data_IF_397748378340
#
_entry.id   IF_397748378340
#
_cell.length_a   1.000
_cell.length_b   1.000
_cell.length_c   1.000
_cell.angle_alpha   90.00
_cell.angle_beta   90.00
_cell.angle_gamma   90.00
#
_symmetry.space_group_name_H-M   'P 1'
#
loop_
_entity.id
_entity.type
_entity.pdbx_description
1 polymer ?
#
# COMPACT_ATOMS: atom_id res chain seq x y z
N UNK A 1 11.52 5.62 -25.73
CA UNK A 1 9.90 5.24 -25.70
C UNK A 1 9.26 4.37 -24.22
N UNK A 2 9.65 5.12 -23.27
CA UNK A 2 8.75 5.31 -21.66
C UNK A 2 8.04 4.21 -21.92
N UNK A 3 7.83 2.88 -21.45
CA UNK A 3 6.48 2.34 -21.28
C UNK A 3 5.28 3.37 -20.55
N UNK A 4 4.37 3.20 -21.36
CA UNK A 4 3.39 4.14 -21.02
C UNK A 4 2.93 3.75 -19.71
N UNK A 5 2.40 3.98 -19.11
CA UNK A 5 1.78 4.33 -17.30
C UNK A 5 1.07 3.33 -17.71
N UNK A 6 0.43 2.09 -16.72
CA UNK A 6 -0.50 1.12 -16.88
C UNK A 6 -2.05 2.43 -15.93
N UNK A 7 -2.90 2.71 -17.08
CA UNK A 7 -4.14 2.82 -16.42
C UNK A 7 -5.45 1.81 -16.41
N UNK A 8 -5.05 1.17 -16.38
CA UNK A 8 -6.21 -0.28 -15.89
C UNK A 8 -5.63 -0.66 -14.91
N UNK A 9 -6.52 -0.53 -13.66
CA UNK A 9 -6.42 -1.13 -12.62
C UNK A 9 -5.91 -2.58 -12.59
N UNK A 10 -6.69 -3.40 -13.43
CA UNK A 10 -6.74 -4.76 -13.23
C UNK A 10 -5.12 -5.23 -13.83
N UNK A 11 -5.17 -4.52 -15.13
CA UNK A 11 -4.08 -4.34 -15.89
C UNK A 11 -2.21 -4.66 -14.82
N UNK A 12 -2.91 -3.12 -14.08
CA UNK A 12 -1.57 -2.93 -12.76
C UNK A 12 -1.63 -3.99 -11.36
N UNK A 13 -2.84 -4.77 -11.70
CA UNK A 13 -2.85 -5.07 -10.09
C UNK A 13 -2.31 -6.94 -10.40
N UNK A 14 -2.23 -6.96 -11.94
CA UNK A 14 -1.51 -8.04 -12.14
C UNK A 14 0.37 -7.84 -12.47
N UNK A 15 -0.03 -6.86 -12.77
CA UNK A 15 2.12 -6.19 -13.02
C UNK A 15 2.20 -6.45 -11.98
N UNK A 16 1.50 -6.04 -10.66
CA UNK A 16 1.99 -5.95 -9.24
C UNK A 16 2.36 -6.85 -8.57
N UNK A 17 1.69 -8.05 -9.32
CA UNK A 17 2.20 -9.49 -8.46
C UNK A 17 2.86 -10.11 -9.30
N UNK A 18 2.98 -10.13 -10.48
CA UNK A 18 3.96 -10.66 -11.20
C UNK A 18 5.60 -9.57 -10.58
N UNK A 19 5.16 -8.53 -10.08
CA UNK A 19 7.15 -8.14 -10.09
C UNK A 19 7.46 -8.68 -8.62
N UNK A 20 6.56 -8.09 -7.68
CA UNK A 20 6.41 -9.34 -6.56
C UNK A 20 7.21 -10.62 -6.42
N UNK A 21 6.26 -11.24 -7.15
CA UNK A 21 6.69 -12.56 -7.70
C UNK A 21 7.86 -12.86 -7.84
N UNK A 22 8.29 -12.24 -9.04
CA UNK A 22 9.66 -12.07 -9.56
C UNK A 22 10.77 -12.13 -8.43
N UNK A 23 10.39 -10.65 -7.70
CA UNK A 23 11.96 -10.52 -6.36
C UNK A 23 11.59 -11.75 -5.41
N UNK A 24 10.51 -12.08 -4.75
CA UNK A 24 10.39 -13.66 -4.29
C UNK A 24 10.75 -14.26 -4.62
N UNK A 25 11.08 -14.56 -5.88
CA UNK A 25 11.90 -15.82 -6.57
C UNK A 25 13.03 -15.64 -6.82
N UNK A 26 13.76 -14.14 -7.22
CA UNK A 26 15.10 -13.79 -7.02
C UNK A 26 15.84 -13.94 -6.01
N UNK A 27 15.05 -13.43 -4.58
CA UNK A 27 15.69 -13.34 -3.24
C UNK A 27 15.01 -14.57 -1.89
N UNK A 28 14.54 -15.55 -2.86
CA UNK A 28 14.75 -16.71 -1.90
C UNK A 28 13.38 -16.71 -1.07
N UNK A 29 12.90 -15.51 -0.96
CA UNK A 29 11.60 -15.01 -0.03
C UNK A 29 10.91 -13.57 -0.26
N UNK A 30 9.72 -13.53 0.42
CA UNK A 30 9.35 -12.02 0.63
C UNK A 30 7.88 -12.06 0.79
N UNK A 31 7.08 -10.82 1.10
CA UNK A 31 5.60 -10.45 1.20
C UNK A 31 4.93 -10.56 0.10
N UNK A 32 4.98 -12.15 -0.36
CA UNK A 32 3.74 -11.77 -1.84
C UNK A 32 2.08 -12.21 -1.19
N UNK A 33 2.03 -12.62 -0.10
CA UNK A 33 0.65 -12.35 0.34
C UNK A 33 -0.39 -10.61 0.21
N UNK A 34 0.83 -10.42 0.88
CA UNK A 34 0.54 -8.80 0.22
C UNK A 34 0.23 -8.24 -0.87
N UNK A 35 1.04 -8.43 -1.85
CA UNK A 35 1.03 -8.50 -3.20
C UNK A 35 -0.48 -8.93 -3.67
N UNK A 36 -0.73 -10.16 -3.19
CA UNK A 36 -1.72 -11.10 -3.46
C UNK A 36 -3.13 -10.67 -3.28
N UNK A 37 -3.18 -9.59 -1.86
CA UNK A 37 -4.14 -9.18 -0.71
C UNK A 37 -4.77 -7.57 -1.71
N UNK A 38 -3.39 -6.72 -1.86
CA UNK A 38 -3.65 -5.29 -1.81
C UNK A 38 -2.84 -5.14 -3.60
N UNK A 39 -3.10 -5.87 -4.59
CA UNK A 39 -2.53 -5.11 -5.40
C UNK A 39 -4.18 -4.31 -6.63
N UNK A 40 -4.78 -4.99 -5.92
CA UNK A 40 -6.20 -3.74 -6.45
C UNK A 40 -6.52 -2.71 -6.21
N UNK A 41 -6.12 -2.52 -4.62
CA UNK A 41 -6.46 -1.20 -3.70
C UNK A 41 -5.65 -0.53 -4.21
N UNK A 42 -3.84 -0.74 -4.24
CA UNK A 42 -2.77 0.02 -4.68
C UNK A 42 -3.12 0.45 -6.16
N UNK A 43 -3.48 -0.31 -6.90
CA UNK A 43 -3.76 -0.17 -8.23
C UNK A 43 -5.11 0.94 -8.82
N UNK A 44 -6.07 0.74 -7.69
CA UNK A 44 -6.86 1.84 -7.89
C UNK A 44 -7.24 3.15 -7.11
N UNK A 45 -5.53 3.18 -6.41
CA UNK A 45 -5.55 4.25 -5.93
C UNK A 45 -4.32 5.20 -7.04
N UNK A 46 -3.56 4.36 -7.67
CA UNK A 46 -2.66 5.08 -8.14
C UNK A 46 -3.46 5.16 -9.82
N UNK A 47 -4.26 4.26 -10.40
CA UNK A 47 -4.55 4.24 -11.68
C UNK A 47 -5.45 5.14 -11.57
N UNK A 48 -6.53 5.32 -10.48
CA UNK A 48 -8.00 5.94 -10.82
C UNK A 48 -8.32 6.93 -10.10
N UNK A 49 -8.20 6.83 -8.65
CA UNK A 49 -8.36 7.67 -7.41
C UNK A 49 -7.59 8.48 -7.04
N UNK A 50 -6.02 8.24 -7.13
CA UNK A 50 -5.11 9.82 -6.42
C UNK A 50 -4.94 10.94 -7.58
N UNK A 51 -5.40 12.20 -7.20
CA UNK A 51 -5.06 13.36 -7.96
C UNK A 51 -3.58 13.59 -7.53
N UNK A 52 -2.58 13.07 -8.36
CA UNK A 52 -1.40 13.48 -8.41
C UNK A 52 -0.63 14.31 -9.34
N UNK A 53 0.04 15.00 -8.92
CA UNK A 53 1.05 15.93 -9.87
C UNK A 53 1.85 15.38 -11.29
N UNK A 54 1.68 15.56 -12.24
CA UNK A 54 2.58 14.70 -13.59
C UNK A 54 3.65 14.34 -12.77
N UNK A 55 4.37 13.39 -13.89
CA UNK A 55 5.72 12.87 -13.81
C UNK A 55 6.08 12.65 -15.21
N UNK A 56 7.36 13.27 -15.34
CA UNK A 56 7.78 13.10 -16.66
C UNK A 56 8.79 11.82 -17.14
N UNK A 57 8.47 10.90 -16.52
CA UNK A 57 8.92 9.44 -16.62
C UNK A 57 9.29 8.25 -15.11
N UNK A 58 9.89 7.36 -15.00
CA UNK A 58 9.81 6.52 -14.32
C UNK A 58 11.37 7.20 -13.75
N UNK A 59 11.43 7.58 -12.20
CA UNK A 59 12.27 8.12 -11.51
C UNK A 59 13.13 7.09 -10.63
N UNK A 60 14.59 7.32 -11.20
CA UNK A 60 15.65 6.29 -10.04
C UNK A 60 15.60 6.79 -8.81
N UNK A 61 15.60 6.26 -7.71
CA UNK A 61 15.50 6.15 -6.78
C UNK A 61 17.01 6.93 -5.77
N UNK A 62 17.15 7.84 -5.47
CA UNK A 62 18.21 8.61 -4.57
C UNK A 62 19.03 7.02 -4.09
N UNK A 63 20.34 7.37 -3.85
CA UNK A 63 21.11 6.97 -3.10
C UNK A 63 20.44 7.28 -1.41
N UNK A 64 21.02 7.05 -0.37
CA UNK A 64 20.85 7.15 1.09
C UNK A 64 22.48 7.38 1.26
N UNK A 65 22.46 8.44 1.19
CA UNK A 65 23.82 9.74 1.89
C UNK A 65 23.73 9.73 3.49
N UNK A 66 22.89 10.17 4.16
CA UNK A 66 22.63 10.68 5.57
C UNK A 66 20.90 10.68 5.97
N UNK A 67 21.18 10.50 7.11
CA UNK A 67 19.86 11.42 7.40
C UNK A 67 20.13 12.99 7.72
N UNK A 68 18.40 13.24 7.47
CA UNK A 68 17.95 15.04 7.25
C UNK A 68 18.78 15.30 8.60
N UNK A 69 19.57 16.06 8.16
CA UNK A 69 20.43 17.44 9.35
C UNK A 69 21.16 18.71 9.07
N UNK A 70 21.78 19.48 9.84
CA UNK A 70 22.48 20.39 8.73
C UNK A 70 23.39 20.33 8.03
N UNK A 71 23.41 20.80 6.73
CA UNK A 71 24.31 20.19 6.06
C UNK A 71 23.79 18.92 5.12
N UNK A 72 22.92 18.20 5.39
CA UNK A 72 22.75 17.01 4.41
C UNK A 72 21.29 17.25 3.89
N UNK A 73 21.10 17.06 2.30
CA UNK A 73 20.16 17.28 2.02
C UNK A 73 18.68 16.82 2.38
N UNK A 74 17.76 17.10 2.16
CA UNK A 74 16.55 16.10 2.68
C UNK A 74 15.88 15.29 1.52
N UNK A 75 15.76 14.28 1.56
CA UNK A 75 15.42 13.46 0.21
C UNK A 75 14.11 13.33 0.79
N UNK A 76 12.49 13.13 -0.23
CA UNK A 76 11.35 13.11 -0.15
C UNK A 76 11.21 12.00 -0.80
N UNK A 77 10.86 10.93 -0.05
CA UNK A 77 9.70 9.50 -1.45
C UNK A 77 8.54 10.33 -1.88
N UNK A 78 8.20 11.02 -0.88
CA UNK A 78 6.86 11.73 -1.49
C UNK A 78 7.43 12.32 -3.15
N UNK A 79 8.29 12.72 -3.65
CA UNK A 79 8.83 13.06 -4.97
C UNK A 79 7.81 12.32 -6.25
N UNK A 80 7.98 10.93 -5.36
CA UNK A 80 7.57 10.01 -6.58
C UNK A 80 5.77 10.13 -6.79
N UNK A 81 5.53 11.01 -6.02
CA UNK A 81 3.80 11.53 -5.99
C UNK A 81 3.65 12.55 -7.12
N UNK A 82 5.00 13.25 -7.55
CA UNK A 82 5.15 14.73 -8.22
C UNK A 82 5.06 15.53 -7.10
N UNK A 83 5.35 16.82 -7.60
CA UNK A 83 5.25 18.24 -6.45
C UNK A 83 4.11 18.68 -5.83
N UNK A 84 3.81 18.58 -4.56
CA UNK A 84 3.03 18.88 -4.09
C UNK A 84 1.97 19.92 -4.29
N UNK A 85 0.62 19.80 -4.02
CA UNK A 85 0.06 21.50 -4.79
C UNK A 85 -1.60 21.05 -3.55
N UNK A 86 -1.65 22.59 -3.57
CA UNK A 86 -3.31 22.71 -2.94
C UNK A 86 -4.37 21.58 -2.94
N UNK A 87 -4.52 21.29 -4.11
CA UNK A 87 -6.09 20.57 -4.65
C UNK A 87 -5.14 19.05 -5.10
N UNK A 88 -3.77 18.85 -4.49
CA UNK A 88 -3.42 17.06 -4.66
C UNK A 88 -3.46 16.61 -3.58
N UNK A 89 -3.63 15.36 -4.26
CA UNK A 89 -4.17 14.47 -3.35
C UNK A 89 -2.41 13.88 -2.25
N UNK A 90 -2.40 13.28 -1.34
CA UNK A 90 -1.61 13.01 -0.46
C UNK A 90 -1.75 11.40 0.09
N UNK A 91 -0.77 10.23 -0.20
CA UNK A 91 -0.81 8.62 0.36
C UNK A 91 0.24 9.07 1.75
N UNK A 92 -0.36 8.14 2.67
CA UNK A 92 0.27 7.93 3.72
C UNK A 92 0.22 6.56 3.45
N UNK A 93 1.34 5.68 3.52
CA UNK A 93 1.39 4.30 3.70
C UNK A 93 1.63 4.33 5.31
N UNK A 94 0.84 3.03 5.53
CA UNK A 94 1.36 2.64 7.47
C UNK A 94 1.84 1.64 7.71
N UNK A 95 1.26 0.37 6.69
CA UNK A 95 2.56 -0.62 7.03
C UNK A 95 3.61 -1.12 6.73
N UNK A 96 4.80 -1.19 6.87
CA UNK A 96 5.72 -1.05 6.25
C UNK A 96 6.45 -2.05 5.71
N UNK A 97 5.61 -3.38 6.04
CA UNK A 97 5.64 -4.89 5.41
C UNK A 97 4.91 -4.96 3.83
N UNK A 98 4.13 -3.80 3.35
CA UNK A 98 3.52 -3.70 2.03
C UNK A 98 4.40 -3.13 1.21
N UNK A 99 5.75 -2.66 1.58
CA UNK A 99 6.94 -1.68 0.83
C UNK A 99 6.96 -1.84 -0.61
N UNK A 100 7.34 -3.58 -0.58
CA UNK A 100 7.38 -4.13 -1.65
C UNK A 100 6.67 -3.92 -2.62
N UNK A 101 5.42 -4.21 -2.13
CA UNK A 101 3.84 -3.72 -2.97
C UNK A 101 3.97 -2.06 -3.48
N UNK A 102 4.25 -1.09 -2.54
CA UNK A 102 4.28 -0.05 -2.98
C UNK A 102 4.87 0.32 -4.33
N UNK A 103 6.33 -0.12 -3.95
CA UNK A 103 7.26 -0.25 -4.78
C UNK A 103 7.11 -0.70 -6.44
N UNK A 104 6.71 -1.93 -6.21
CA UNK A 104 6.03 -2.63 -7.99
C UNK A 104 4.30 -1.77 -7.74
N UNK A 105 4.11 -1.36 -7.36
CA UNK A 105 2.51 -0.35 -7.93
C UNK A 105 3.48 0.98 -8.59
N UNK A 106 4.27 2.17 -7.96
CA UNK A 106 4.95 2.73 -8.55
C UNK A 106 5.53 2.45 -10.02
N UNK A 107 6.62 1.40 -9.66
CA UNK A 107 6.77 0.90 -11.10
C UNK A 107 5.75 0.59 -12.62
N UNK A 108 4.60 -0.27 -12.14
CA UNK A 108 3.53 0.21 -12.75
C UNK A 108 2.79 1.16 -13.49
N UNK A 109 3.28 2.24 -12.60
CA UNK A 109 2.00 3.80 -12.66
C UNK A 109 3.40 4.98 -13.36
N UNK A 110 4.39 4.12 -13.73
CA UNK A 110 5.61 4.74 -14.84
C UNK A 110 6.18 5.78 -13.82
N UNK A 111 6.08 5.64 -12.39
CA UNK A 111 6.39 6.76 -11.71
C UNK A 111 8.03 6.38 -10.86
N UNK A 112 8.27 4.88 -10.63
CA UNK A 112 9.57 4.60 -10.33
C UNK A 112 10.08 3.59 -11.62
N UNK A 113 11.46 3.92 -11.42
CA UNK A 113 12.71 2.86 -12.34
C UNK A 113 12.42 1.46 -12.14
N UNK A 114 12.10 0.93 -13.00
CA UNK A 114 12.16 -0.66 -12.30
C UNK A 114 13.44 -1.58 -11.77
N UNK A 115 14.42 -0.61 -11.98
CA UNK A 115 15.86 -1.44 -11.41
C UNK A 115 15.94 -0.86 -9.83
N UNK A 116 14.79 0.02 -9.17
CA UNK A 116 14.83 -0.04 -8.15
C UNK A 116 14.34 -1.31 -7.01
N UNK A 117 13.98 -2.02 -7.60
CA UNK A 117 13.80 -3.66 -7.07
C UNK A 117 14.84 -4.25 -6.90
N UNK A 118 16.21 -4.27 -7.87
CA UNK A 118 17.28 -4.58 -7.46
C UNK A 118 18.20 -3.93 -6.23
N UNK A 119 17.67 -2.95 -6.08
CA UNK A 119 18.15 -1.94 -4.87
C UNK A 119 17.41 -2.40 -3.45
N UNK A 120 16.31 -3.01 -3.42
CA UNK A 120 15.62 -3.19 -2.48
C UNK A 120 16.44 -3.88 -0.96
N UNK A 121 16.21 -3.25 -0.30
CA UNK A 121 16.93 -3.76 1.33
C UNK A 121 18.47 -3.59 1.35
N UNK A 122 18.84 -3.29 0.16
CA UNK A 122 20.19 -2.99 0.35
C UNK A 122 20.84 -1.76 0.95
N UNK A 123 22.20 -2.12 1.45
CA UNK A 123 23.11 -0.88 2.19
C UNK A 123 22.87 0.24 0.83
N UNK A 124 23.18 1.44 1.60
CA UNK A 124 23.23 2.35 0.67
C UNK A 124 21.64 2.86 -0.03
N UNK A 125 20.74 1.61 -0.27
CA UNK A 125 19.77 2.17 -1.09
C UNK A 125 18.57 2.78 -0.11
N UNK A 126 17.67 3.68 -0.65
CA UNK A 126 16.63 4.20 0.09
C UNK A 126 15.08 3.40 -0.44
N UNK A 127 15.43 2.10 -1.29
CA UNK A 127 13.92 1.16 -1.32
C UNK A 127 14.34 0.06 -0.19
N UNK A 128 13.73 0.37 0.52
CA UNK A 128 14.06 -0.19 1.66
C UNK A 128 12.68 -1.15 2.12
N UNK A 129 13.11 -2.28 3.19
CA UNK A 129 11.81 -2.84 3.64
C UNK A 129 10.89 -2.39 4.66
N UNK A 130 11.40 -1.75 5.15
CA UNK A 130 10.50 -0.86 6.44
C UNK A 130 10.80 0.85 5.72
N UNK A 131 9.50 1.62 4.92
CA UNK A 131 9.62 2.32 4.15
C UNK A 131 9.52 3.73 5.43
N UNK A 132 10.84 4.58 4.58
CA UNK A 132 11.12 5.64 5.96
C UNK A 132 10.47 7.34 4.59
N UNK A 133 10.51 8.62 5.65
CA UNK A 133 10.27 9.45 4.61
C UNK A 133 11.20 9.75 3.46
N UNK A 134 12.27 9.12 2.81
CA UNK A 134 13.02 9.34 2.33
C UNK A 134 12.91 8.04 0.73
N UNK A 135 12.31 6.89 1.15
CA UNK A 135 11.94 5.75 0.55
C UNK A 135 10.76 6.20 -0.67
N UNK A 136 11.00 5.51 -1.77
CA UNK A 136 9.99 5.95 -2.76
C UNK A 136 8.68 5.61 -2.53
N UNK A 137 7.55 6.55 -2.82
CA UNK A 137 6.35 6.59 -2.61
C UNK A 137 5.89 6.95 -0.82
N UNK A 138 6.38 7.39 0.12
CA UNK A 138 6.17 7.53 1.81
C UNK A 138 6.71 8.56 1.70
N UNK A 139 5.60 9.15 2.18
CA UNK A 139 5.77 10.35 2.69
C UNK A 139 6.07 10.81 4.18
N UNK A 140 5.87 9.73 4.91
CA UNK A 140 6.39 9.96 6.24
C UNK A 140 7.04 8.29 6.69
N UNK A 141 7.70 8.92 7.47
CA UNK A 141 8.41 7.26 8.01
C UNK A 141 7.28 6.07 8.51
N UNK A 142 7.44 5.12 7.97
CA UNK A 142 6.44 4.32 8.55
C UNK A 142 7.59 2.59 9.54
N UNK A 143 6.50 1.33 9.70
CA UNK A 143 7.14 0.93 10.63
C UNK A 143 6.78 0.36 12.08
N UNK A 144 6.49 1.61 12.84
CA UNK A 144 5.49 1.80 13.67
C UNK A 144 3.60 1.79 13.62
N UNK A 145 3.01 0.45 13.94
CA UNK A 145 1.78 0.38 12.78
C UNK A 145 0.62 1.19 14.00
N UNK A 146 -0.28 2.10 13.23
CA UNK A 146 -1.27 2.80 14.06
C UNK A 146 -0.93 4.05 13.33
N UNK A 147 0.71 4.17 13.57
CA UNK A 147 0.91 5.89 13.83
C UNK A 147 0.75 7.20 12.30
N UNK A 148 0.58 6.16 11.42
CA UNK A 148 0.62 6.87 10.36
C UNK A 148 -1.18 7.59 9.87
N UNK A 149 -2.14 6.70 10.81
CA UNK A 149 -3.76 7.60 10.72
C UNK A 149 -3.25 8.73 11.43
N UNK A 150 -3.03 9.00 12.82
CA UNK A 150 -2.51 9.75 13.45
C UNK A 150 -2.10 11.18 12.70
N UNK A 151 -0.45 10.64 11.63
CA UNK A 151 -0.03 11.71 11.52
C UNK A 151 -1.21 12.63 10.15
N UNK A 152 -1.82 11.25 9.21
CA UNK A 152 -2.34 11.69 8.52
C UNK A 152 -3.63 12.76 9.07
N UNK A 153 -4.27 12.73 10.30
CA UNK A 153 -4.85 13.73 10.68
C UNK A 153 -3.76 14.69 10.89
N UNK A 154 -3.05 15.09 11.52
CA UNK A 154 -2.23 16.02 12.22
C UNK A 154 -1.84 16.99 10.03
N UNK A 155 -1.75 16.08 9.00
CA UNK A 155 -1.44 16.34 7.67
C UNK A 155 -2.63 17.11 7.45
N UNK A 156 -3.97 16.05 7.37
CA UNK A 156 -5.23 16.84 6.94
C UNK A 156 -5.56 18.07 7.44
N UNK A 157 -5.50 18.15 9.03
CA UNK A 157 -6.13 19.52 9.88
C UNK A 157 -5.08 20.68 9.39
N UNK A 158 -3.87 20.17 9.29
CA UNK A 158 -3.20 21.27 8.52
C UNK A 158 -3.17 22.00 7.35
N UNK A 159 -3.43 21.12 6.36
CA UNK A 159 -3.98 21.56 4.94
C UNK A 159 -5.75 22.15 5.41
N UNK A 160 -6.54 22.12 5.85
CA UNK A 160 -8.06 22.87 6.02
C UNK A 160 -6.94 23.86 6.66
N UNK A 161 -6.57 24.36 7.76
CA UNK A 161 -5.81 25.67 7.83
C UNK A 161 -5.23 26.35 6.75
N UNK A 162 -4.70 25.78 5.90
CA UNK A 162 -4.45 26.31 4.63
C UNK A 162 -5.57 26.50 3.32
N UNK A 163 -6.79 26.28 3.57
CA UNK A 163 -7.12 26.27 2.74
C UNK A 163 -7.36 25.30 1.48
N UNK A 164 -6.61 24.39 1.76
CA UNK A 164 -6.11 23.13 0.78
C UNK A 164 -7.37 22.07 0.90
N UNK A 165 -7.33 22.10 -0.87
CA UNK A 165 -9.02 21.17 -0.52
C UNK A 165 -8.37 19.32 -1.31
N UNK A 166 -7.02 18.84 -1.95
CA UNK A 166 -6.31 17.78 -1.71
C UNK A 166 -6.91 17.06 -0.38
N UNK A 167 -7.09 15.83 -0.91
CA UNK A 167 -7.39 14.35 -0.03
C UNK A 167 -6.08 14.45 0.97
N UNK A 168 -6.45 13.07 1.82
CA UNK A 168 -5.08 12.32 2.65
C UNK A 168 -5.68 11.07 2.32
N UNK A 169 -5.37 10.60 2.09
CA UNK A 169 -4.99 9.11 2.18
C UNK A 169 -4.22 8.37 2.63
N UNK A 170 -4.67 7.32 3.26
CA UNK A 170 -4.25 6.17 4.15
C UNK A 170 -4.37 4.67 3.84
N UNK A 171 -3.37 4.45 3.35
CA UNK A 171 -2.95 2.94 2.77
C UNK A 171 -2.72 1.84 4.37
N UNK A 172 -3.85 1.02 4.91
CA UNK A 172 -3.87 0.17 6.08
C UNK A 172 -3.71 -1.12 6.02
N UNK A 173 -3.46 -1.68 7.07
CA UNK A 173 -3.74 -3.38 7.19
C UNK A 173 -4.84 -3.22 8.59
N UNK A 174 -5.35 -4.56 8.14
CA UNK A 174 -6.40 -4.96 9.46
C UNK A 174 -5.79 -5.19 10.50
N UNK A 175 -4.46 -6.04 10.93
CA UNK A 175 -3.87 -5.63 12.18
C UNK A 175 -3.77 -4.30 13.05
N UNK A 176 -3.46 -3.29 12.45
CA UNK A 176 -3.52 -2.46 12.75
C UNK A 176 -4.75 -1.81 13.76
N UNK A 177 -5.91 -2.41 13.70
CA UNK A 177 -6.96 -2.13 14.42
C UNK A 177 -7.04 -2.96 16.07
N UNK A 178 -5.82 -3.56 16.09
CA UNK A 178 -5.29 -4.26 17.25
C UNK A 178 -4.82 -3.01 18.18
N UNK A 179 -3.91 -2.09 17.42
CA UNK A 179 -3.40 -0.92 18.24
C UNK A 179 -4.58 -0.23 18.88
N UNK A 180 -4.45 0.43 20.35
CA UNK A 180 -5.07 1.29 20.41
C UNK A 180 -5.31 3.17 19.81
N UNK A 181 -3.86 3.25 19.68
CA UNK A 181 -3.53 4.47 19.04
C UNK A 181 -3.94 4.43 17.78
N UNK A 182 -4.51 3.55 17.08
CA UNK A 182 -5.63 3.61 16.00
C UNK A 182 -6.79 3.99 15.98
N UNK A 183 -7.52 3.79 17.59
CA UNK A 183 -8.90 4.26 17.95
C UNK A 183 -8.75 5.54 18.15
N UNK A 184 -7.84 6.09 19.17
CA UNK A 184 -7.67 7.13 19.53
C UNK A 184 -7.86 8.01 18.76
N UNK A 185 -6.78 8.05 16.89
CA UNK A 185 -6.64 8.37 16.07
C UNK A 185 -8.35 8.97 15.36
N UNK A 186 -9.39 7.50 14.91
CA UNK A 186 -10.53 7.98 14.34
C UNK A 186 -10.98 8.41 15.25
N UNK A 187 -11.19 8.87 17.13
CA UNK A 187 -12.00 9.44 17.65
C UNK A 187 -11.60 10.98 17.36
N UNK A 188 -9.92 11.08 16.75
CA UNK A 188 -9.91 12.58 17.03
C UNK A 188 -10.23 13.18 15.56
N UNK A 189 -10.34 12.51 14.47
CA UNK A 189 -10.72 12.35 12.78
C UNK A 189 -11.77 13.02 13.06
N UNK A 190 -12.89 12.06 13.56
CA UNK A 190 -14.20 12.34 13.78
C UNK A 190 -14.34 13.62 14.68
N UNK A 191 -13.87 13.89 15.91
CA UNK A 191 -13.90 14.97 16.53
C UNK A 191 -13.81 16.15 15.48
N UNK A 192 -12.55 15.85 15.22
CA UNK A 192 -12.32 17.06 13.82
C UNK A 192 -12.95 17.49 12.58
N UNK A 193 -14.27 16.46 12.40
CA UNK A 193 -14.80 16.36 11.15
C UNK A 193 -13.76 16.45 9.76
N UNK A 194 -12.46 15.56 9.69
CA UNK A 194 -11.83 15.75 8.69
C UNK A 194 -12.06 14.56 7.83
N UNK A 195 -13.09 15.31 6.90
CA UNK A 195 -13.57 14.63 5.96
C UNK A 195 -13.12 14.65 4.99
N UNK A 196 -11.86 15.03 4.48
CA UNK A 196 -10.58 14.74 3.36
C UNK A 196 -9.60 13.85 3.52
N UNK A 197 -9.95 13.27 5.21
CA UNK A 197 -9.32 11.68 5.65
C UNK A 197 -9.93 10.42 4.92
N UNK A 198 -9.10 9.58 4.06
CA UNK A 198 -9.59 8.30 3.59
C UNK A 198 -8.96 7.19 3.58
N UNK A 199 -9.33 6.51 4.67
CA UNK A 199 -8.27 5.18 4.52
C UNK A 199 -9.19 4.27 3.97
N UNK A 200 -8.21 3.23 3.10
CA UNK A 200 -8.45 2.14 2.29
C UNK A 200 -7.67 1.15 3.77
N UNK A 201 -8.27 0.18 3.60
CA UNK A 201 -7.99 -0.98 4.70
C UNK A 201 -7.58 -2.23 4.18
N UNK A 202 -6.48 -2.87 4.11
CA UNK A 202 -6.47 -4.53 3.29
C UNK A 202 -6.86 -5.22 4.64
N UNK A 203 -8.26 -5.81 4.73
CA UNK A 203 -8.89 -6.53 5.39
C UNK A 203 -8.64 -8.05 4.93
N UNK A 204 -7.86 -8.90 4.87
CA UNK A 204 -6.64 -10.05 4.95
C UNK A 204 -7.00 -11.39 5.63
N UNK A 205 -6.93 -10.53 7.00
CA UNK A 205 -7.76 -11.42 8.04
C UNK A 205 -6.50 -12.52 8.55
N UNK A 206 -5.25 -12.19 7.89
CA UNK A 206 -4.12 -12.48 8.24
C UNK A 206 -3.08 -11.64 8.62
N UNK A 207 -2.36 -12.61 10.12
CA UNK A 207 -0.92 -11.85 10.23
C UNK A 207 -0.19 -12.55 10.61
N UNK A 208 1.24 -12.24 11.00
CA UNK A 208 2.71 -12.90 11.22
C UNK A 208 2.13 -14.51 12.12
N UNK A 209 1.06 -14.12 13.17
CA UNK A 209 1.63 -15.48 14.31
C UNK A 209 0.14 -16.29 13.76
N UNK A 210 -0.69 -16.00 12.37
CA UNK A 210 -1.55 -16.93 11.92
C UNK A 210 -3.15 -16.19 11.59
N UNK A 211 -3.91 -16.77 11.49
CA UNK A 211 -5.57 -16.32 11.25
C UNK A 211 -5.50 -15.11 12.41
N UNK A 212 -6.78 -14.54 12.20
CA UNK A 212 -6.84 -13.17 12.48
C UNK A 212 -8.01 -13.87 13.96
N UNK A 213 -8.92 -14.68 13.11
CA UNK A 213 -10.11 -15.53 13.99
C UNK A 213 -9.07 -15.77 15.23
N UNK A 214 -7.63 -16.69 15.01
CA UNK A 214 -7.47 -17.61 16.31
C UNK A 214 -5.77 -16.90 16.99
N UNK A 215 -5.09 -15.37 16.26
CA UNK A 215 -5.01 -14.66 17.16
C UNK A 215 -5.29 -13.37 17.97
N UNK A 216 -6.16 -12.71 17.54
CA UNK A 216 -7.50 -11.17 17.95
C UNK A 216 -8.04 -11.37 16.98
N UNK A 217 -9.05 -10.98 16.95
CA UNK A 217 -9.88 -10.59 16.31
C UNK A 217 -11.04 -9.22 16.65
N UNK A 218 -10.83 -8.58 15.50
CA UNK A 218 -11.31 -7.02 15.55
C UNK A 218 -12.07 -6.75 15.45
N UNK A 219 -13.41 -7.78 14.43
CA UNK A 219 -14.34 -7.89 14.20
C UNK A 219 -15.65 -7.90 15.35
N UNK A 220 -16.84 -6.53 15.24
CA UNK A 220 -17.30 -6.30 13.79
C UNK A 220 -16.17 -5.02 14.00
N UNK A 221 -15.18 -4.42 12.95
CA UNK A 221 -14.65 -3.68 12.43
C UNK A 221 -15.60 -2.18 12.09
N UNK A 222 -16.88 -2.83 10.97
CA UNK A 222 -17.06 -1.57 10.36
C UNK A 222 -18.13 -1.28 11.63
N UNK A 223 -18.64 -2.10 12.35
CA UNK A 223 -19.73 -0.90 13.60
C UNK A 223 -18.96 -0.57 14.49
N UNK A 224 -17.59 -0.93 15.35
CA UNK A 224 -16.84 0.05 15.79
C UNK A 224 -16.68 1.29 15.53
N UNK A 225 -15.96 1.37 13.83
CA UNK A 225 -15.56 2.55 13.16
C UNK A 225 -16.55 3.53 13.00
N UNK A 226 -17.75 2.76 12.81
CA UNK A 226 -19.06 3.82 12.92
C UNK A 226 -19.63 4.59 14.31
N UNK A 227 -19.55 3.52 15.31
CA UNK A 227 -19.48 4.16 16.60
C UNK A 227 -18.67 5.24 16.99
N UNK A 228 -17.37 5.15 16.20
CA UNK A 228 -16.28 6.15 16.50
C UNK A 228 -16.68 7.68 15.89
N UNK A 229 -17.65 7.40 14.95
CA UNK A 229 -18.61 8.49 14.06
C UNK A 229 -17.27 8.86 12.70
N UNK A 230 -17.08 7.79 12.49
CA UNK A 230 -16.52 7.47 10.83
C UNK A 230 -17.48 7.06 9.83
N UNK A 231 -17.43 7.07 8.60
CA UNK A 231 -18.18 6.45 7.61
C UNK A 231 -17.56 5.17 6.85
N UNK A 232 -18.10 4.23 6.67
CA UNK A 232 -17.56 3.41 6.70
C UNK A 232 -18.22 2.36 5.69
N UNK A 233 -17.46 2.31 4.33
CA UNK A 233 -17.95 1.34 3.32
C UNK A 233 -16.74 -0.03 3.80
N UNK A 234 -17.60 -1.58 3.00
CA UNK A 234 -17.36 -2.71 3.53
C UNK A 234 -17.31 -3.29 1.55
N UNK A 235 -16.32 -3.46 1.10
CA UNK A 235 -16.71 -4.02 -0.27
C UNK A 235 -15.65 -5.20 -0.17
N UNK A 236 -15.77 -6.00 -1.89
CA UNK A 236 -14.98 -7.06 -2.11
C UNK A 236 -14.02 -6.41 -2.44
N UNK A 237 -12.56 -7.01 -2.34
CA UNK A 237 -11.35 -5.85 -2.51
C UNK A 237 -10.60 -6.02 -3.31
N UNK A 238 -11.05 -7.09 -4.26
CA UNK A 238 -10.99 -7.52 -6.04
C UNK A 238 -11.67 -6.90 -6.51
N UNK A 239 -13.03 -6.50 -6.32
CA UNK A 239 -14.18 -5.62 -7.05
C UNK A 239 -13.25 -4.34 -7.11
N UNK A 240 -12.14 -4.15 -8.42
CA UNK A 240 -11.85 -2.61 -8.74
C UNK A 240 -12.95 -1.51 -8.76
N UNK A 241 -14.16 -1.96 -9.59
CA UNK A 241 -15.27 -0.89 -9.62
C UNK A 241 -15.89 -0.34 -8.51
N UNK A 242 -16.50 -1.44 -7.60
CA UNK A 242 -16.94 -1.27 -6.34
C UNK A 242 -15.24 -0.68 -5.02
N UNK A 243 -14.35 -0.95 -5.16
CA UNK A 243 -13.67 -0.02 -4.70
C UNK A 243 -13.12 1.52 -5.36
N UNK A 244 -12.99 1.63 -6.18
CA UNK A 244 -13.35 2.64 -6.87
C UNK A 244 -14.10 3.87 -6.52
N UNK A 245 -15.97 3.32 -6.74
CA UNK A 245 -16.94 3.78 -6.38
C UNK A 245 -16.81 4.57 -4.76
N UNK A 246 -16.48 3.18 -4.20
CA UNK A 246 -16.13 3.61 -2.53
C UNK A 246 -14.90 4.50 -2.22
N UNK A 247 -14.06 4.54 -2.73
CA UNK A 247 -12.51 5.60 -2.42
C UNK A 247 -12.99 6.80 -2.92
N UNK A 248 -14.20 7.04 -4.23
CA UNK A 248 -15.11 8.54 -4.41
C UNK A 248 -15.85 9.03 -3.90
N UNK A 249 -16.57 8.37 -2.97
CA UNK A 249 -17.69 8.91 -2.44
C UNK A 249 -17.67 9.65 -1.79
N UNK A 250 -18.18 10.89 -1.63
CA UNK A 250 -17.73 11.98 -0.46
C UNK A 250 -18.93 11.80 0.88
N UNK A 251 -18.51 11.36 1.99
CA UNK A 251 -18.99 11.57 3.13
C UNK A 251 -19.47 12.62 4.16
N UNK A 252 -18.64 13.32 4.06
CA UNK A 252 -19.00 14.31 5.20
C UNK A 252 -17.87 14.14 6.25
N UNK A 253 -17.18 12.41 6.19
CA UNK A 253 -16.70 12.67 7.64
C UNK A 253 -15.38 11.51 7.31
N UNK A 254 -14.67 11.13 8.14
CA UNK A 254 -13.72 10.75 7.94
C UNK A 254 -13.79 8.83 6.84
N UNK A 255 -13.39 8.63 5.75
CA UNK A 255 -13.83 7.72 5.82
C UNK A 255 -13.17 6.27 5.72
N UNK A 256 -13.69 5.36 5.81
CA UNK A 256 -12.83 4.03 6.02
C UNK A 256 -13.50 3.18 4.94
N UNK A 257 -12.78 2.79 4.00
CA UNK A 257 -13.12 1.46 2.89
C UNK A 257 -12.70 0.41 3.16
N UNK A 258 -12.98 -0.29 4.28
CA UNK A 258 -12.80 -1.81 4.22
C UNK A 258 -12.86 -2.69 3.17
N UNK A 259 -11.73 -3.13 2.45
CA UNK A 259 -11.47 -4.01 1.37
C UNK A 259 -11.27 -5.43 2.27
N UNK A 260 -12.23 -6.17 1.39
CA UNK A 260 -12.07 -7.43 2.28
C UNK A 260 -11.31 -8.05 1.20
N UNK A 261 -10.36 -9.04 1.09
CA UNK A 261 -9.26 -10.00 0.47
C UNK A 261 -8.94 -10.94 0.40
N UNK A 262 -8.60 -11.70 -0.54
CA UNK A 262 -7.77 -12.72 -0.20
C UNK A 262 -6.45 -12.77 -0.44
N UNK A 263 -5.54 -13.22 0.74
CA UNK A 263 -3.85 -12.92 0.40
C UNK A 263 -3.65 -14.38 -0.55
N UNK A 264 -4.14 -15.09 -1.07
CA UNK A 264 -3.55 -16.05 -1.91
C UNK A 264 -4.23 -15.35 -3.61
N UNK A 265 -4.96 -14.73 -3.56
CA UNK A 265 -5.48 -13.88 -5.17
C UNK A 265 -4.67 -14.10 -6.40
N UNK A 266 -4.72 -14.72 -6.92
CA UNK A 266 -3.76 -14.85 -8.12
C UNK A 266 -2.62 -15.44 -8.12
N UNK A 267 -2.62 -15.85 -6.82
CA UNK A 267 -1.34 -16.67 -7.05
C UNK A 267 -1.82 -18.17 -5.83
N UNK A 268 -2.54 -18.73 -6.14
CA UNK A 268 -3.44 -19.90 -5.90
C UNK A 268 -2.39 -20.70 -5.42
N UNK A 269 -1.34 -21.51 -5.94
CA UNK A 269 -0.54 -22.69 -5.05
C UNK A 269 0.30 -22.13 -3.65
N UNK A 270 0.26 -20.89 -3.37
CA UNK A 270 0.03 -20.17 -2.15
C UNK A 270 -0.98 -20.89 -1.42
N UNK A 271 -2.20 -21.39 -1.26
CA UNK A 271 -3.10 -22.36 -0.69
C UNK A 271 -2.48 -22.71 0.35
N UNK A 272 -1.47 -23.96 -0.23
CA UNK A 272 -0.85 -25.03 0.55
C UNK A 272 -0.11 -24.63 1.92
N UNK A 273 0.03 -23.10 1.76
CA UNK A 273 0.88 -23.03 3.42
C UNK A 273 0.45 -22.37 4.22
N UNK A 274 -0.99 -22.43 3.70
CA UNK A 274 -2.11 -21.99 5.18
C UNK A 274 -1.95 -22.72 6.18
N UNK A 275 -2.01 -22.16 7.39
CA UNK A 275 -2.25 -21.08 8.15
C UNK A 275 -0.99 -19.81 7.69
N UNK A 276 0.24 -20.02 7.46
CA UNK A 276 1.48 -19.12 7.88
C UNK A 276 1.10 -18.35 6.24
N UNK A 277 1.11 -17.67 6.03
CA UNK A 277 0.85 -16.70 4.76
C UNK A 277 1.86 -15.46 4.78
N UNK A 278 1.94 -14.93 5.88
CA UNK A 278 2.62 -13.42 6.08
C UNK A 278 3.67 -13.23 5.72
N UNK A 279 4.65 -14.43 5.40
CA UNK A 279 6.01 -13.94 4.92
C UNK A 279 6.46 -15.42 4.18
N UNK A 280 6.65 -15.26 2.67
CA UNK A 280 6.95 -16.49 1.97
C UNK A 280 8.62 -16.96 1.96
N UNK A 281 9.07 -18.08 2.67
CA UNK A 281 10.73 -18.21 2.46
C UNK A 281 10.49 -19.79 1.80
N UNK A 282 11.52 -19.96 1.06
CA UNK A 282 11.49 -21.26 0.26
C UNK A 282 12.78 -21.83 1.05
N UNK A 283 12.03 -23.24 1.38
CA UNK A 283 12.92 -24.19 2.25
C UNK A 283 13.41 -25.33 1.28
N UNK A 284 12.25 -25.42 0.49
CA UNK A 284 12.27 -26.64 -0.39
C UNK A 284 12.60 -26.36 -1.70
N UNK A 285 13.60 -26.64 -2.41
CA UNK A 285 13.72 -26.93 -3.81
C UNK A 285 12.60 -27.26 -4.83
N UNK A 286 11.91 -28.51 -4.23
CA UNK A 286 10.89 -28.81 -5.43
C UNK A 286 9.71 -27.80 -5.19
N UNK A 287 9.15 -26.57 -3.88
CA UNK A 287 8.69 -25.95 -3.80
C UNK A 287 8.93 -25.07 -4.84
N UNK A 288 9.49 -24.45 -4.71
CA UNK A 288 10.48 -23.08 -5.26
C UNK A 288 10.29 -23.31 -6.88
N UNK A 289 10.69 -24.47 -7.00
CA UNK A 289 10.52 -24.94 -8.58
C UNK A 289 8.85 -24.89 -9.38
N UNK A 290 8.61 -25.22 -7.89
CA UNK A 290 6.26 -25.18 -8.38
C UNK A 290 6.44 -23.51 -8.43
N UNK A 291 6.72 -22.59 -8.01
CA UNK A 291 6.44 -21.07 -7.90
C UNK A 291 7.15 -20.79 -8.76
N UNK A 292 8.58 -21.15 -9.66
CA UNK A 292 9.12 -20.53 -10.65
C UNK A 292 8.15 -21.23 -11.86
N UNK A 293 7.77 -22.17 -11.92
CA UNK A 293 6.97 -22.86 -13.06
C UNK A 293 5.73 -22.11 -13.01
N UNK A 294 4.67 -22.18 -12.38
CA UNK A 294 3.61 -20.87 -12.02
C UNK A 294 4.10 -19.65 -12.37
N UNK A 295 5.02 -18.87 -12.17
CA UNK A 295 5.33 -17.70 -12.46
C UNK A 295 5.78 -17.31 -14.35
N UNK A 296 5.95 -18.28 -15.05
CA UNK A 296 6.86 -18.68 -16.15
C UNK A 296 4.96 -18.65 -16.80
N UNK A 297 4.62 -19.85 -16.37
CA UNK A 297 3.22 -20.31 -17.10
C UNK A 297 2.25 -19.49 -17.14
N UNK A 298 1.96 -18.97 -16.30
CA UNK A 298 0.88 -18.10 -15.91
C UNK A 298 1.04 -16.69 -15.76
N UNK A 299 1.81 -16.10 -14.55
CA UNK A 299 2.02 -14.56 -14.31
C UNK A 299 2.91 -14.03 -15.48
N UNK A 300 3.77 -14.50 -16.72
CA UNK A 300 4.35 -13.66 -17.91
C UNK A 300 3.21 -14.09 -18.58
N UNK A 301 2.42 -14.87 -19.27
CA UNK A 301 1.43 -15.37 -20.40
C UNK A 301 0.43 -14.30 -20.57
N UNK A 302 0.24 -14.25 -18.85
CA UNK A 302 -0.87 -13.26 -19.03
C UNK A 302 -0.89 -11.96 -19.35
N UNK A 303 0.41 -11.74 -19.07
CA UNK A 303 1.09 -9.92 -19.26
C UNK A 303 0.95 -9.79 -20.69
N UNK A 304 0.87 -10.55 -21.57
CA UNK A 304 1.07 -10.35 -23.15
C UNK A 304 -0.14 -10.08 -23.93
N UNK A 305 -1.08 -10.60 -23.08
CA UNK A 305 -2.83 -10.56 -23.76
C UNK A 305 -3.36 -9.41 -23.28
#
# INVERSE_FOLDING_TARGET
>A
MYADAVTDPTRMAAGIRRRVMAHVLANNGGYLSQACSSAELLACLYASVLKLAPCDGPMHPAAFEAVPGPGAPRVSGGVFHGEPGPELDRLIVSPAHYALVVYAALIEAGRLDESALDQFNKDGSTVEMIGAEHSPGFETTTGSLAQALSTAGGIALGRRLRHETGRTFVFMSDGEFQEGQTWEAVQALAFYRLDTVRAVVDVNRAQCDGPMDTVMTIEPLATKLKAFGASVDSVDGHDVAALTDALERPTGRPHFVLAYTDPTRGVPIMNARRPVLHYLRFTDSKERAEYQKFYEEVLLVGSTS
#
